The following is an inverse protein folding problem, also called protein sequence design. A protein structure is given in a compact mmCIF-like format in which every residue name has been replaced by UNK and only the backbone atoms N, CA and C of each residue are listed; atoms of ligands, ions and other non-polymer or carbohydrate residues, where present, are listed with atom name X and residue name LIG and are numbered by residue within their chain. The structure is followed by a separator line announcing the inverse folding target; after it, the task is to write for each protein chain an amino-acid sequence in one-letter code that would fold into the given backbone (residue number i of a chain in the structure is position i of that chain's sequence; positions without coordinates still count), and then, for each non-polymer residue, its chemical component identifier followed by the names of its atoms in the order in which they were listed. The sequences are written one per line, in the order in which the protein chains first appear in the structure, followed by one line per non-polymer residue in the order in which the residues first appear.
data_IF_001353601345
#
_entry.id   IF_001353601345
#
_cell.length_a   1.000
_cell.length_b   1.000
_cell.length_c   1.000
_cell.angle_alpha   90.00
_cell.angle_beta   90.00
_cell.angle_gamma   90.00
#
_symmetry.space_group_name_H-M   'P 1'
#
loop_
_entity.id
_entity.type
_entity.pdbx_description
1 polymer ?
#
# COMPACT_ATOMS: atom_id res chain seq x y z
N UNK A 1 -12.00 14.77 35.82
CA UNK A 1 -11.14 13.67 36.45
C UNK A 1 -10.06 14.27 36.38
N UNK A 2 -9.42 13.38 37.15
CA UNK A 2 -8.16 13.40 37.47
C UNK A 2 -7.53 12.71 37.18
N UNK A 3 -6.18 12.53 36.58
CA UNK A 3 -5.68 11.49 35.79
C UNK A 3 -4.06 11.02 36.13
N UNK A 4 -3.65 9.90 36.89
CA UNK A 4 -2.61 9.75 37.50
C UNK A 4 -1.67 9.60 36.09
N UNK A 5 -0.67 10.30 35.94
CA UNK A 5 0.67 9.74 35.15
C UNK A 5 1.15 8.55 35.34
N UNK A 6 1.93 7.91 34.27
CA UNK A 6 2.97 6.70 34.53
C UNK A 6 4.11 6.29 35.58
N UNK A 7 4.09 7.94 36.07
CA UNK A 7 5.42 8.51 36.99
C UNK A 7 4.06 8.79 38.67
N UNK A 8 3.39 8.53 38.57
CA UNK A 8 2.72 8.30 40.08
C UNK A 8 1.83 9.87 40.06
N UNK A 9 1.76 11.35 39.44
CA UNK A 9 1.78 12.24 39.46
C UNK A 9 0.77 12.33 38.90
N UNK A 10 -0.38 12.86 39.77
CA UNK A 10 -1.83 13.50 39.42
C UNK A 10 -2.10 14.95 39.07
N UNK A 11 -2.36 15.18 37.92
CA UNK A 11 -2.83 16.41 36.78
C UNK A 11 -4.55 16.11 36.34
N UNK A 12 -4.84 17.59 36.25
CA UNK A 12 -6.00 17.76 35.55
C UNK A 12 -5.94 16.76 34.15
N UNK A 13 -7.24 15.75 33.95
CA UNK A 13 -7.18 15.29 32.71
C UNK A 13 -7.03 15.84 31.37
N UNK A 14 -7.15 17.35 31.77
CA UNK A 14 -6.80 18.77 30.38
C UNK A 14 -5.27 19.08 30.16
N UNK A 15 -4.32 18.72 31.00
CA UNK A 15 -2.84 18.49 31.00
C UNK A 15 -2.86 17.42 29.63
N UNK A 16 -3.32 16.16 29.63
CA UNK A 16 -2.64 15.09 28.54
C UNK A 16 -2.92 15.66 27.76
N UNK A 17 -1.78 15.95 26.45
CA UNK A 17 -2.18 15.76 24.95
C UNK A 17 -1.71 15.06 24.20
N UNK A 18 -2.58 13.99 23.25
CA UNK A 18 -2.60 13.37 22.71
C UNK A 18 -1.45 13.64 21.26
N UNK A 19 -0.56 12.65 20.63
CA UNK A 19 0.26 13.09 19.73
C UNK A 19 0.26 11.95 19.15
N UNK A 20 0.15 11.50 17.99
CA UNK A 20 0.14 10.50 16.78
C UNK A 20 1.25 10.91 16.03
N UNK A 21 2.10 9.86 16.05
CA UNK A 21 3.63 9.77 15.16
C UNK A 21 3.62 8.74 13.79
N UNK A 22 3.42 9.00 12.64
CA UNK A 22 3.32 8.10 11.49
C UNK A 22 4.08 6.81 11.45
N UNK A 23 5.65 7.44 12.09
CA UNK A 23 6.64 6.36 11.63
C UNK A 23 6.43 5.00 12.10
N UNK A 24 6.27 4.13 12.99
CA UNK A 24 5.78 3.82 13.85
C UNK A 24 4.86 2.61 13.36
N UNK A 25 4.83 1.12 12.88
CA UNK A 25 4.34 0.14 13.05
C UNK A 25 3.51 -0.48 13.97
N UNK A 26 4.13 0.01 15.66
CA UNK A 26 3.40 -0.47 16.30
C UNK A 26 2.29 0.76 16.97
N UNK A 27 1.04 0.75 16.71
CA UNK A 27 0.01 1.59 16.95
C UNK A 27 0.15 1.84 18.77
N UNK A 28 0.39 0.89 19.65
CA UNK A 28 0.98 1.80 21.28
C UNK A 28 2.05 1.95 21.67
N UNK A 29 2.94 2.24 20.50
CA UNK A 29 4.05 3.47 20.77
C UNK A 29 4.06 4.35 19.71
N UNK A 30 2.92 4.37 18.43
CA UNK A 30 2.55 5.27 17.90
C UNK A 30 2.02 6.83 18.09
N UNK A 31 1.34 6.36 19.20
CA UNK A 31 0.81 7.05 20.02
C UNK A 31 1.53 7.69 21.58
N UNK A 32 2.00 8.99 21.54
CA UNK A 32 2.35 9.90 22.66
C UNK A 32 1.66 10.50 23.14
N UNK A 33 1.50 10.33 24.80
CA UNK A 33 0.92 11.32 25.75
C UNK A 33 2.22 12.50 26.27
N UNK A 34 2.05 13.80 25.93
CA UNK A 34 2.72 14.76 27.03
C UNK A 34 1.92 14.93 28.12
N UNK A 35 2.80 14.86 29.42
CA UNK A 35 2.09 14.88 30.78
C UNK A 35 2.88 16.45 31.25
N UNK A 36 2.08 17.45 31.64
CA UNK A 36 2.91 18.45 32.00
C UNK A 36 3.68 18.28 33.11
N UNK A 37 3.23 17.35 33.84
CA UNK A 37 4.48 17.09 34.28
C UNK A 37 6.23 17.40 34.07
N UNK A 38 6.87 17.92 33.08
CA UNK A 38 8.06 18.07 32.67
C UNK A 38 9.04 16.94 32.12
N UNK A 39 8.32 15.59 32.54
CA UNK A 39 8.91 14.51 31.72
C UNK A 39 8.94 14.19 30.23
N UNK A 40 9.93 13.67 29.39
CA UNK A 40 9.58 13.46 28.14
C UNK A 40 8.53 12.45 28.22
N UNK A 41 7.37 12.85 27.34
CA UNK A 41 5.60 11.99 26.69
C UNK A 41 6.30 10.04 27.28
N UNK A 42 4.71 9.95 27.10
CA UNK A 42 5.03 8.44 27.23
C UNK A 42 3.89 8.06 26.23
N UNK A 43 4.11 6.38 25.87
CA UNK A 43 3.26 5.65 24.88
C UNK A 43 2.67 5.16 25.72
N UNK A 44 0.80 5.00 24.71
CA UNK A 44 0.15 3.98 24.47
C UNK A 44 0.03 3.07 25.32
N UNK A 45 1.20 2.57 25.24
CA UNK A 45 1.45 1.05 25.73
C UNK A 45 1.83 1.10 27.07
N UNK A 46 2.56 2.03 27.69
CA UNK A 46 2.93 2.48 28.96
C UNK A 46 2.29 3.15 29.75
N UNK A 47 0.80 3.70 29.03
CA UNK A 47 -0.58 4.55 29.69
C UNK A 47 -1.54 2.75 30.12
N UNK A 48 -1.78 2.07 28.91
CA UNK A 48 -2.18 0.77 29.30
C UNK A 48 -1.78 0.05 30.41
N UNK A 49 -0.39 -0.51 30.31
CA UNK A 49 0.53 -0.78 31.45
C UNK A 49 0.08 -0.37 33.00
N UNK A 50 -0.48 1.01 32.79
CA UNK A 50 -0.50 1.86 33.76
C UNK A 50 -1.78 2.24 34.43
N UNK A 51 -2.54 1.27 33.37
CA UNK A 51 -4.37 1.21 33.99
C UNK A 51 -4.98 2.87 33.83
N UNK A 52 -4.17 3.73 32.71
CA UNK A 52 -4.51 5.29 33.17
C UNK A 52 -5.56 5.43 32.54
N UNK A 53 -5.91 4.72 31.31
CA UNK A 53 -7.16 4.61 30.50
C UNK A 53 -7.86 3.19 30.59
N UNK A 54 -9.42 3.67 30.59
CA UNK A 54 -10.58 2.28 30.69
C UNK A 54 -10.29 1.46 29.02
N UNK A 55 -10.56 0.18 28.83
CA UNK A 55 -10.23 -0.07 27.56
C UNK A 55 -10.64 0.43 26.11
N UNK A 56 -12.45 0.88 26.96
CA UNK A 56 -13.19 1.31 26.06
C UNK A 56 -12.25 3.32 24.99
N UNK A 57 -11.69 3.72 25.86
CA UNK A 57 -10.60 4.93 25.57
C UNK A 57 -9.29 4.13 25.30
N UNK A 58 -8.99 3.45 25.12
CA UNK A 58 -7.54 2.91 24.99
C UNK A 58 -8.08 2.18 22.88
N UNK A 59 -9.02 1.98 22.91
CA UNK A 59 -10.05 1.32 21.44
C UNK A 59 -9.92 2.46 20.96
N UNK A 60 -10.54 3.56 21.39
CA UNK A 60 -11.17 4.71 20.78
C UNK A 60 -9.50 4.99 20.13
N UNK A 61 -8.69 5.21 21.24
CA UNK A 61 -7.18 6.06 20.71
C UNK A 61 -6.28 5.60 19.60
N UNK A 62 -6.61 3.82 19.56
CA UNK A 62 -6.42 3.02 18.68
C UNK A 62 -7.30 3.06 17.01
N UNK A 63 -8.60 3.56 17.51
CA UNK A 63 -9.44 4.02 16.68
C UNK A 63 -9.10 4.97 15.67
N UNK A 64 -8.11 6.23 15.99
CA UNK A 64 -8.08 7.40 16.08
C UNK A 64 -6.51 7.55 15.36
N UNK A 65 -5.77 6.56 16.01
CA UNK A 65 -4.61 6.45 15.36
C UNK A 65 -4.57 5.52 13.85
N UNK A 66 -5.73 4.20 13.98
CA UNK A 66 -6.16 3.72 12.79
C UNK A 66 -6.45 4.37 11.78
N UNK A 67 -7.38 5.59 12.07
CA UNK A 67 -7.56 6.56 11.26
C UNK A 67 -6.58 7.72 10.30
N UNK A 68 -5.70 8.14 11.40
CA UNK A 68 -4.48 8.65 11.01
C UNK A 68 -4.30 8.21 9.96
N UNK A 69 -3.42 6.84 10.16
CA UNK A 69 -2.89 5.96 9.87
C UNK A 69 -3.57 5.68 8.32
N UNK A 70 -4.84 5.44 8.21
CA UNK A 70 -5.76 5.13 7.25
C UNK A 70 -6.01 5.90 6.53
N UNK A 71 -6.06 7.35 6.83
CA UNK A 71 -6.16 8.52 5.94
C UNK A 71 -4.55 8.36 5.16
N UNK A 72 -3.01 8.13 5.37
CA UNK A 72 -2.01 7.67 5.38
C UNK A 72 -1.42 6.60 4.41
N UNK A 73 -2.52 6.20 4.06
CA UNK A 73 -2.59 4.57 3.65
C UNK A 73 -2.61 5.03 2.23
N UNK A 74 -1.47 5.24 0.87
CA UNK A 74 -1.55 5.50 -0.37
C UNK A 74 -2.85 4.92 -0.95
N UNK A 75 -3.94 4.86 -1.56
CA UNK A 75 -4.86 4.44 -2.43
C UNK A 75 -4.30 3.70 -3.56
N UNK A 76 -2.77 4.07 -3.69
CA UNK A 76 -2.30 3.71 -4.89
C UNK A 76 -1.68 2.21 -4.64
N UNK A 77 -1.57 1.57 -6.28
CA UNK A 77 -1.12 0.07 -6.11
C UNK A 77 -0.24 -0.08 -6.92
N UNK A 78 0.68 -1.16 -6.63
CA UNK A 78 1.60 -1.80 -7.91
C UNK A 78 1.02 -2.12 -9.19
N UNK A 79 2.01 -1.11 -10.31
CA UNK A 79 1.56 -1.50 -11.87
C UNK A 79 0.52 -0.15 -11.96
N UNK A 80 0.14 0.45 -11.01
CA UNK A 80 -1.14 1.75 -11.25
C UNK A 80 -0.39 2.86 -11.86
N UNK A 81 -0.65 3.52 -13.22
CA UNK A 81 0.03 4.84 -14.10
C UNK A 81 -0.36 6.00 -12.87
N UNK A 82 0.49 6.80 -12.71
CA UNK A 82 0.46 7.79 -12.01
C UNK A 82 0.57 9.33 -12.40
N UNK A 83 0.46 10.31 -12.30
CA UNK A 83 1.24 11.90 -12.85
C UNK A 83 1.83 12.35 -11.29
N UNK A 84 3.30 12.68 -11.79
CA UNK A 84 3.72 13.72 -10.36
C UNK A 84 3.29 15.10 -10.46
N UNK A 85 3.09 15.30 -9.21
CA UNK A 85 2.39 16.81 -9.03
C UNK A 85 3.08 17.35 -8.59
N UNK A 86 4.51 17.10 -8.25
CA UNK A 86 5.70 18.20 -7.29
C UNK A 86 6.64 17.81 -7.51
N UNK A 87 7.80 18.75 -7.15
CA UNK A 87 9.47 18.31 -7.51
C UNK A 87 9.71 18.43 -9.39
N UNK A 88 10.85 18.24 -9.02
CA UNK A 88 11.66 18.15 -10.76
C UNK A 88 10.99 17.45 -11.89
N UNK A 89 10.22 16.18 -11.73
CA UNK A 89 9.68 15.48 -11.98
C UNK A 89 8.03 15.73 -12.22
N UNK A 90 7.25 17.42 -11.99
CA UNK A 90 5.74 17.70 -12.30
C UNK A 90 5.77 17.71 -13.44
N UNK A 91 4.19 17.25 -13.58
CA UNK A 91 3.63 16.59 -14.93
C UNK A 91 4.12 15.63 -15.63
N UNK A 92 5.02 15.03 -15.38
CA UNK A 92 5.28 13.24 -15.64
C UNK A 92 4.71 12.64 -15.59
N UNK A 93 4.16 11.48 -16.41
CA UNK A 93 3.73 10.29 -15.66
C UNK A 93 4.65 9.49 -15.30
N UNK A 94 4.48 7.98 -14.50
CA UNK A 94 5.35 7.40 -13.89
C UNK A 94 4.61 6.26 -13.78
N UNK A 95 4.99 5.24 -13.46
CA UNK A 95 4.54 3.75 -13.18
C UNK A 95 4.93 3.34 -11.43
N UNK A 96 3.66 3.33 -10.75
CA UNK A 96 4.06 2.90 -9.53
C UNK A 96 4.82 1.44 -9.55
N UNK A 97 6.03 1.24 -8.75
CA UNK A 97 6.57 0.02 -8.47
C UNK A 97 6.30 -0.47 -7.43
N UNK A 98 6.75 0.27 -6.35
CA UNK A 98 6.31 -0.33 -5.15
C UNK A 98 5.16 0.96 -4.30
N UNK A 99 4.86 0.36 -2.98
CA UNK A 99 4.08 1.06 -2.14
C UNK A 99 4.69 0.25 -0.95
N UNK A 100 5.21 1.20 0.33
CA UNK A 100 5.74 1.15 1.88
C UNK A 100 4.72 2.20 2.56
N UNK A 101 3.68 2.12 2.84
CA UNK A 101 3.04 3.21 3.49
C UNK A 101 2.96 4.18 2.81
N UNK A 102 3.59 5.73 3.40
CA UNK A 102 3.33 6.69 2.77
C UNK A 102 4.28 7.03 1.31
N UNK A 103 5.25 6.25 1.35
CA UNK A 103 6.10 5.95 0.40
C UNK A 103 5.80 5.22 -0.64
N UNK A 104 6.01 5.90 -2.00
CA UNK A 104 5.41 5.48 -3.24
C UNK A 104 6.91 5.28 -4.09
N UNK A 105 6.82 4.50 -4.43
CA UNK A 105 8.19 4.17 -5.38
C UNK A 105 7.62 4.03 -6.84
N UNK A 106 8.01 5.07 -7.69
CA UNK A 106 7.55 5.44 -9.15
C UNK A 106 8.51 5.27 -10.17
N UNK A 107 8.56 4.63 -11.10
CA UNK A 107 9.33 4.64 -11.94
C UNK A 107 9.08 5.18 -13.17
N UNK A 108 9.46 6.41 -13.81
CA UNK A 108 9.62 7.62 -14.57
C UNK A 108 9.56 6.87 -15.95
N UNK A 109 8.81 8.09 -17.19
CA UNK A 109 9.40 7.23 -18.09
C UNK A 109 10.67 7.47 -18.87
N UNK A 110 11.40 7.78 -18.28
CA UNK A 110 13.06 8.04 -18.35
C UNK A 110 13.68 6.61 -17.36
N UNK A 111 13.14 5.92 -17.39
CA UNK A 111 13.75 4.48 -16.95
C UNK A 111 14.39 4.63 -15.18
N UNK A 112 14.02 5.70 -14.50
CA UNK A 112 14.61 5.92 -13.28
C UNK A 112 13.89 5.69 -12.50
N UNK A 113 14.27 5.51 -10.88
CA UNK A 113 13.23 5.36 -9.79
C UNK A 113 13.15 6.27 -9.07
N UNK A 114 12.21 7.15 -8.21
CA UNK A 114 12.19 8.13 -7.29
C UNK A 114 10.95 7.74 -6.08
N UNK A 115 11.10 7.72 -5.32
CA UNK A 115 10.00 7.88 -4.36
C UNK A 115 9.36 9.03 -3.88
N UNK A 116 8.10 9.37 -3.95
CA UNK A 116 7.13 10.66 -3.45
C UNK A 116 6.20 9.87 -1.95
N UNK A 117 5.52 10.67 -1.78
CA UNK A 117 4.58 10.98 -0.85
C UNK A 117 3.26 10.86 -1.94
N UNK A 118 1.84 10.10 -1.08
CA UNK A 118 0.86 10.06 -2.03
C UNK A 118 -0.14 11.53 -1.99
N UNK A 119 0.40 12.60 -1.54
CA UNK A 119 0.13 13.50 -1.68
C UNK A 119 0.73 14.48 -3.08
N UNK A 120 1.93 14.06 -3.54
CA UNK A 120 2.80 13.94 -4.54
C UNK A 120 2.45 13.68 -6.11
N UNK A 121 1.43 12.64 -5.96
CA UNK A 121 0.95 11.71 -6.83
C UNK A 121 -0.81 12.17 -7.05
N UNK A 122 -0.61 11.69 -8.36
CA UNK A 122 -2.42 12.00 -8.88
C UNK A 122 -2.38 10.50 -9.69
N UNK A 123 -3.58 9.44 -9.12
CA UNK A 123 -3.55 8.45 -9.85
C UNK A 123 -4.75 8.87 -11.53
N UNK A 124 -3.84 8.03 -12.41
CA UNK A 124 -4.15 8.57 -13.26
C UNK A 124 -5.45 7.49 -13.38
N UNK A 125 -6.62 7.54 -13.45
CA UNK A 125 -7.42 6.72 -13.96
C UNK A 125 -7.53 6.38 -15.63
N UNK A 126 -6.54 4.87 -15.88
CA UNK A 126 -6.90 4.00 -16.58
C UNK A 126 -8.40 3.74 -17.02
N UNK A 127 -9.14 5.15 -17.93
CA UNK A 127 -10.32 4.39 -19.01
C UNK A 127 -9.98 2.50 -18.80
N UNK A 128 -10.65 1.60 -18.11
CA UNK A 128 -10.65 0.48 -18.62
C UNK A 128 -10.98 0.27 -20.17
N UNK A 129 -9.87 0.64 -20.78
CA UNK A 129 -9.87 0.03 -22.02
C UNK A 129 -11.18 -1.04 -22.50
N UNK A 130 -12.29 -0.76 -22.88
CA UNK A 130 -12.87 -1.75 -23.42
C UNK A 130 -11.94 -2.45 -24.22
N UNK A 131 -11.40 -3.60 -23.74
CA UNK A 131 -10.87 -4.30 -24.34
C UNK A 131 -11.98 -5.16 -25.28
N UNK A 132 -12.66 -4.57 -26.00
CA UNK A 132 -13.64 -5.57 -27.28
C UNK A 132 -12.74 -6.28 -27.71
N UNK A 133 -12.66 -7.76 -27.10
CA UNK A 133 -11.48 -8.65 -27.63
C UNK A 133 -11.93 -8.40 -28.71
N UNK A 134 -10.87 -8.73 -29.84
CA UNK A 134 -10.67 -8.84 -30.90
C UNK A 134 -11.59 -10.10 -31.54
N UNK A 135 -12.84 -9.41 -32.79
CA UNK A 135 -13.52 -10.91 -33.33
C UNK A 135 -12.86 -11.61 -34.02
N UNK A 136 -12.82 -12.97 -33.00
CA UNK A 136 -12.08 -14.08 -33.35
C UNK A 136 -12.10 -14.73 -35.06
N UNK A 137 -12.38 -13.65 -35.96
CA UNK A 137 -12.30 -14.33 -37.24
C UNK A 137 -11.00 -15.11 -38.26
N UNK A 138 -10.84 -15.89 -37.60
CA UNK A 138 -10.11 -17.02 -38.13
C UNK A 138 -10.22 -17.85 -39.38
N UNK A 139 -10.27 -16.95 -41.09
CA UNK A 139 -10.03 -17.41 -41.72
C UNK A 139 -8.65 -18.07 -42.36
N UNK A 140 -8.75 -18.76 -42.43
CA UNK A 140 -7.85 -19.55 -43.14
C UNK A 140 -6.23 -18.85 -44.00
N UNK A 141 -5.14 -19.53 -43.96
CA UNK A 141 -4.69 -20.49 -44.46
C UNK A 141 -3.06 -20.89 -44.28
N UNK A 142 -3.23 -22.30 -44.50
CA UNK A 142 -2.71 -23.14 -45.43
C UNK A 142 -1.25 -23.73 -44.80
N UNK A 143 -0.98 -24.80 -44.17
CA UNK A 143 0.39 -25.60 -44.37
C UNK A 143 0.04 -27.33 -44.65
N UNK A 144 0.44 -27.25 -46.64
CA UNK A 144 -0.13 -28.36 -46.58
C UNK A 144 1.09 -29.50 -46.20
N UNK A 145 1.00 -30.65 -46.27
CA UNK A 145 1.86 -31.78 -46.90
C UNK A 145 0.81 -32.79 -46.35
N UNK A 146 0.04 -33.57 -47.25
CA UNK A 146 -0.50 -34.74 -46.79
C UNK A 146 0.34 -35.50 -48.17
N UNK A 147 1.23 -36.37 -47.63
CA UNK A 147 1.83 -37.21 -48.48
C UNK A 147 1.58 -38.48 -48.72
N UNK A 148 1.57 -39.42 -49.69
CA UNK A 148 0.77 -40.94 -50.07
C UNK A 148 1.36 -41.75 -48.80
N UNK A 149 0.15 -42.27 -48.49
CA UNK A 149 0.89 -43.82 -47.63
C UNK A 149 1.01 -45.14 -48.97
N UNK A 150 2.39 -45.28 -49.16
CA UNK A 150 2.87 -46.39 -50.06
C UNK A 150 3.84 -47.55 -49.33
N UNK A 151 2.91 -48.73 -49.16
CA UNK A 151 4.25 -49.88 -49.40
C UNK A 151 4.98 -50.29 -47.98
N UNK A 152 4.37 -50.69 -47.53
CA UNK A 152 5.10 -51.97 -46.46
C UNK A 152 5.50 -53.50 -47.23
N UNK A 153 6.73 -53.54 -47.47
CA UNK A 153 6.95 -54.67 -48.41
C UNK A 153 6.26 -56.09 -47.93
N UNK A 154 5.97 -57.18 -48.58
CA UNK A 154 5.65 -58.39 -47.99
C UNK A 154 5.30 -59.03 -49.78
N UNK A 155 6.75 -59.96 -49.84
CA UNK A 155 7.18 -61.07 -50.39
C UNK A 155 5.85 -62.24 -51.06
N UNK A 156 6.10 -62.18 -52.31
CA UNK A 156 6.24 -63.25 -53.18
C UNK A 156 7.02 -64.14 -52.50
N UNK A 157 6.63 -65.88 -51.84
CA UNK A 157 6.73 -66.56 -52.13
C UNK A 157 5.76 -68.09 -52.22
N UNK A 158 6.08 -68.36 -52.85
CA UNK A 158 5.46 -69.68 -53.45
C UNK A 158 4.49 -70.77 -52.51
N UNK A 159 3.97 -71.33 -53.74
CA UNK A 159 4.20 -72.79 -53.88
C UNK A 159 4.55 -72.83 -55.04
#
# INVERSE_FOLDING_TARGET
MKLTCPWGVEHPAESVTSVVSTTEPDLDLAVVFDCGCGRRGFTLKRAIASGIFTDDEIEKLRAEARKLRGESRSDFRSAQAVTILAGEHKGQAGLVWAVDGDKIEVLTLEGDYHVYSPAELEAVATAADETKGPDGGTKGAADETKGPDGGTEDERRHP
#
